data_IF_880274328090
#
_entry.id   IF_880274328090
#
_cell.length_a   1.000
_cell.length_b   1.000
_cell.length_c   1.000
_cell.angle_alpha   90.00
_cell.angle_beta   90.00
_cell.angle_gamma   90.00
#
_symmetry.space_group_name_H-M   'P 1'
#
loop_
_entity.id
_entity.type
_entity.pdbx_description
1 polymer ?
2 polymer ?
3 water ?
#
# COMPACT_ATOMS: atom_id res chain seq x y z
N UNK A 1 -10.75 12.64 3.81
CA UNK A 1 -9.26 12.61 3.56
C UNK A 1 -9.00 12.73 2.09
N UNK A 2 -8.17 13.74 1.63
CA UNK A 2 -7.71 14.13 0.29
C UNK A 2 -7.25 13.00 -0.64
N UNK A 3 -6.76 13.31 -1.87
CA UNK A 3 -6.36 12.22 -2.74
C UNK A 3 -5.28 12.55 -3.79
N UNK A 4 -4.57 11.51 -4.25
CA UNK A 4 -3.48 11.72 -5.21
C UNK A 4 -3.99 11.88 -6.65
N UNK A 5 -3.75 13.04 -7.28
CA UNK A 5 -4.12 13.23 -8.69
C UNK A 5 -3.09 12.60 -9.59
N UNK A 6 -1.81 12.81 -9.31
CA UNK A 6 -0.76 12.22 -10.17
C UNK A 6 0.53 12.33 -9.52
N UNK A 7 1.49 11.59 -10.08
CA UNK A 7 2.85 11.57 -9.67
C UNK A 7 3.70 11.88 -10.89
N UNK A 8 4.70 12.79 -10.75
CA UNK A 8 5.59 13.13 -11.87
C UNK A 8 7.00 12.72 -11.54
N UNK A 9 7.63 11.98 -12.42
CA UNK A 9 8.95 11.51 -12.15
C UNK A 9 9.92 11.99 -13.23
N UNK A 10 11.12 12.40 -12.83
CA UNK A 10 12.08 12.92 -13.83
C UNK A 10 13.49 12.65 -13.27
N UNK A 11 14.21 11.73 -13.94
CA UNK A 11 15.56 11.37 -13.60
C UNK A 11 15.63 10.51 -12.37
N UNK A 12 14.52 9.85 -12.06
CA UNK A 12 14.45 9.00 -10.88
C UNK A 12 14.55 7.49 -11.22
N UNK A 13 15.65 6.87 -10.83
CA UNK A 13 15.89 5.46 -11.11
C UNK A 13 15.68 5.20 -12.57
N UNK A 14 14.70 4.32 -12.89
CA UNK A 14 14.46 3.92 -14.27
C UNK A 14 13.71 4.93 -15.10
N UNK A 15 13.26 5.98 -14.44
CA UNK A 15 12.52 6.97 -15.14
C UNK A 15 13.56 8.03 -15.56
N UNK A 16 13.67 8.22 -16.88
CA UNK A 16 14.62 9.15 -17.46
C UNK A 16 14.43 10.67 -17.38
N UNK A 17 15.15 11.38 -18.27
CA UNK A 17 15.12 12.84 -18.34
C UNK A 17 13.84 13.42 -18.86
N UNK A 18 13.10 12.67 -19.68
CA UNK A 18 11.84 13.20 -20.21
C UNK A 18 10.83 12.94 -19.05
N UNK A 19 10.30 13.99 -18.47
CA UNK A 19 9.42 13.76 -17.35
C UNK A 19 8.25 12.79 -17.64
N UNK A 20 8.00 11.90 -16.69
CA UNK A 20 6.91 10.96 -16.81
C UNK A 20 5.81 11.30 -15.83
N UNK A 21 4.59 11.41 -16.38
CA UNK A 21 3.39 11.76 -15.61
C UNK A 21 2.49 10.51 -15.42
N UNK A 22 2.22 10.13 -14.16
CA UNK A 22 1.41 8.95 -13.84
C UNK A 22 0.10 9.40 -13.16
N UNK A 23 -1.02 9.39 -13.88
CA UNK A 23 -2.35 9.79 -13.43
C UNK A 23 -3.04 8.68 -12.60
N UNK A 24 -3.86 9.04 -11.56
CA UNK A 24 -4.58 8.07 -10.74
C UNK A 24 -6.06 8.41 -10.57
N UNK A 25 -6.88 7.37 -10.55
CA UNK A 25 -8.26 7.65 -10.30
C UNK A 25 -8.37 8.03 -8.80
N UNK A 26 -9.38 8.81 -8.49
CA UNK A 26 -9.69 9.18 -7.12
C UNK A 26 -10.15 7.85 -6.39
N UNK A 27 -10.60 6.89 -7.18
CA UNK A 27 -10.98 5.59 -6.65
C UNK A 27 -9.90 4.48 -6.72
N UNK A 28 -10.12 3.53 -7.60
CA UNK A 28 -9.25 2.39 -7.75
C UNK A 28 -8.48 2.42 -9.09
N UNK A 29 -7.16 2.36 -9.01
CA UNK A 29 -6.26 2.33 -10.18
C UNK A 29 -5.44 1.08 -10.06
N UNK A 30 -5.35 0.31 -11.14
CA UNK A 30 -4.46 -0.89 -11.11
C UNK A 30 -3.20 -0.56 -11.98
N UNK A 31 -2.03 -1.08 -11.58
CA UNK A 31 -0.77 -0.82 -12.29
C UNK A 31 -0.19 -2.14 -12.79
N UNK A 32 -0.12 -2.27 -14.12
CA UNK A 32 0.29 -3.51 -14.76
C UNK A 32 1.65 -3.37 -15.46
N UNK A 33 2.60 -4.24 -15.17
CA UNK A 33 3.85 -4.20 -15.91
C UNK A 33 4.61 -5.46 -15.55
N UNK A 34 5.62 -5.76 -16.36
CA UNK A 34 6.43 -6.94 -16.17
C UNK A 34 7.45 -6.68 -15.06
N UNK A 35 8.03 -7.76 -14.53
CA UNK A 35 9.09 -7.66 -13.56
C UNK A 35 10.21 -6.91 -14.27
N UNK A 36 10.70 -5.83 -13.66
CA UNK A 36 11.79 -5.07 -14.32
C UNK A 36 11.25 -3.99 -15.20
N UNK A 37 9.95 -3.79 -15.25
CA UNK A 37 9.47 -2.69 -16.12
C UNK A 37 9.70 -1.28 -15.45
N UNK A 38 9.86 -1.25 -14.12
CA UNK A 38 9.96 0.01 -13.38
C UNK A 38 8.71 0.27 -12.53
N UNK A 39 7.78 -0.67 -12.58
CA UNK A 39 6.57 -0.51 -11.77
C UNK A 39 6.91 -0.48 -10.25
N UNK A 40 7.89 -1.27 -9.79
CA UNK A 40 8.14 -1.22 -8.37
C UNK A 40 8.84 0.12 -8.01
N UNK A 41 9.56 0.74 -8.95
CA UNK A 41 10.14 2.05 -8.65
C UNK A 41 9.02 3.09 -8.30
N UNK A 42 7.75 2.73 -8.55
CA UNK A 42 6.68 3.67 -8.31
C UNK A 42 6.46 3.76 -6.84
N UNK A 43 6.60 2.61 -6.18
CA UNK A 43 6.48 2.58 -4.75
C UNK A 43 7.65 3.33 -4.17
N UNK A 44 8.83 3.19 -4.76
CA UNK A 44 10.02 3.87 -4.24
C UNK A 44 9.95 5.38 -4.35
N UNK A 45 9.39 5.86 -5.48
CA UNK A 45 9.24 7.28 -5.77
C UNK A 45 8.30 7.85 -4.72
N UNK A 46 7.32 7.06 -4.30
CA UNK A 46 6.34 7.56 -3.33
C UNK A 46 6.97 7.66 -1.93
N UNK A 47 7.80 6.69 -1.50
CA UNK A 47 8.49 6.75 -0.21
C UNK A 47 9.49 7.94 -0.23
N UNK A 48 10.10 8.16 -1.41
CA UNK A 48 11.10 9.23 -1.59
C UNK A 48 10.48 10.57 -1.37
N UNK A 49 9.37 10.84 -2.03
CA UNK A 49 8.78 12.17 -1.92
C UNK A 49 8.03 12.47 -0.61
N UNK A 50 7.60 11.39 0.09
CA UNK A 50 6.83 11.62 1.28
C UNK A 50 7.80 11.71 2.47
N UNK A 51 9.08 11.60 2.18
CA UNK A 51 10.07 11.78 3.19
C UNK A 51 10.64 10.75 4.14
N UNK A 52 10.48 9.43 3.95
CA UNK A 52 11.02 8.55 5.00
C UNK A 52 12.52 8.56 5.27
N UNK A 53 13.22 8.72 4.15
CA UNK A 53 14.67 8.71 4.02
C UNK A 53 15.32 10.05 3.95
N UNK A 54 16.02 10.49 4.98
CA UNK A 54 16.74 11.75 4.96
C UNK A 54 17.92 11.61 4.01
N UNK A 55 18.39 12.75 3.52
CA UNK A 55 19.54 12.85 2.63
C UNK A 55 20.80 12.15 3.19
N UNK A 56 21.04 12.30 4.48
CA UNK A 56 22.24 11.66 5.11
C UNK A 56 22.28 10.16 4.56
N UNK A 77 19.38 15.83 -17.29
CA UNK A 77 19.43 16.30 -15.89
C UNK A 77 20.23 15.49 -14.85
N UNK A 78 20.81 16.26 -13.96
CA UNK A 78 21.59 15.74 -12.93
C UNK A 78 20.97 16.12 -11.55
N UNK A 79 19.75 15.60 -11.39
CA UNK A 79 19.06 15.58 -10.12
C UNK A 79 17.95 14.56 -10.44
N UNK A 80 17.50 13.83 -9.45
CA UNK A 80 16.36 12.92 -9.57
C UNK A 80 15.25 13.82 -8.98
N UNK A 81 14.06 13.83 -9.57
CA UNK A 81 12.97 14.60 -9.04
C UNK A 81 11.65 13.79 -9.00
N UNK A 82 10.89 13.96 -7.91
CA UNK A 82 9.58 13.31 -7.86
C UNK A 82 8.64 14.37 -7.35
N UNK A 83 7.51 14.52 -7.99
CA UNK A 83 6.57 15.49 -7.46
C UNK A 83 5.26 14.75 -7.31
N UNK A 84 4.57 14.97 -6.19
CA UNK A 84 3.27 14.31 -6.08
C UNK A 84 2.19 15.42 -5.96
N UNK A 85 1.04 15.26 -6.64
CA UNK A 85 0.00 16.28 -6.70
C UNK A 85 -1.22 15.73 -5.98
N UNK A 86 -1.68 16.45 -4.98
CA UNK A 86 -2.85 16.00 -4.21
C UNK A 86 -3.99 16.98 -4.45
N UNK A 87 -5.19 16.43 -4.58
CA UNK A 87 -6.41 17.26 -4.66
C UNK A 87 -6.73 17.49 -3.17
N UNK A 88 -6.88 18.78 -2.78
CA UNK A 88 -7.13 19.13 -1.41
C UNK A 88 -8.44 19.86 -1.31
N UNK A 89 -9.39 19.50 -2.17
CA UNK A 89 -10.68 20.17 -2.11
C UNK A 89 -11.36 19.91 -0.75
N UNK A 90 -11.11 18.75 -0.11
CA UNK A 90 -11.73 18.44 1.20
C UNK A 90 -10.93 19.11 2.29
N UNK A 91 -9.82 19.75 1.89
CA UNK A 91 -8.99 20.41 2.90
C UNK A 91 -8.41 19.44 3.99
N UNK A 92 -8.04 18.21 3.59
CA UNK A 92 -7.41 17.33 4.55
C UNK A 92 -6.03 17.88 4.93
N UNK A 93 -5.36 18.63 4.04
CA UNK A 93 -4.04 19.21 4.38
C UNK A 93 -4.34 20.62 4.94
N UNK A 94 -3.63 21.08 5.99
CA UNK A 94 -3.87 22.43 6.58
C UNK A 94 -3.40 23.57 5.68
N UNK A 95 -3.78 23.55 4.42
CA UNK A 95 -3.34 24.51 3.44
C UNK A 95 -4.57 24.93 2.63
N UNK A 96 -4.82 26.22 2.62
CA UNK A 96 -6.02 26.68 1.97
C UNK A 96 -5.91 26.80 0.48
N UNK A 97 -5.62 25.68 -0.18
CA UNK A 97 -5.54 25.68 -1.63
C UNK A 97 -6.12 24.34 -2.09
N UNK A 98 -6.79 24.34 -3.22
CA UNK A 98 -7.37 23.13 -3.78
C UNK A 98 -6.34 22.06 -4.26
N UNK A 99 -5.05 22.42 -4.37
CA UNK A 99 -4.08 21.44 -4.83
C UNK A 99 -2.89 21.59 -3.98
N UNK A 100 -2.27 20.46 -3.59
CA UNK A 100 -1.09 20.53 -2.76
C UNK A 100 -0.06 19.70 -3.49
N UNK A 101 1.06 20.32 -3.87
CA UNK A 101 2.12 19.63 -4.59
C UNK A 101 3.42 19.58 -3.78
N UNK A 102 3.90 18.37 -3.52
CA UNK A 102 5.13 18.15 -2.78
C UNK A 102 6.22 17.68 -3.74
N UNK A 103 7.22 18.53 -3.97
CA UNK A 103 8.32 18.20 -4.88
C UNK A 103 9.64 18.05 -4.13
N UNK A 104 10.40 17.02 -4.51
CA UNK A 104 11.70 16.75 -3.89
C UNK A 104 12.72 16.28 -4.94
N UNK A 105 13.87 16.96 -4.97
CA UNK A 105 14.92 16.64 -5.93
C UNK A 105 16.26 16.32 -5.27
N UNK A 106 16.79 15.15 -5.56
CA UNK A 106 18.08 14.72 -5.01
C UNK A 106 19.21 14.98 -6.00
N UNK A 107 20.26 15.64 -5.52
CA UNK A 107 21.42 15.98 -6.35
C UNK A 107 22.52 14.91 -6.31
N UNK A 108 23.53 15.03 -7.19
CA UNK A 108 24.63 14.07 -7.23
C UNK A 108 25.51 14.07 -5.98
N UNK A 109 25.72 15.24 -5.41
CA UNK A 109 26.54 15.38 -4.20
C UNK A 109 25.80 14.84 -2.97
N UNK A 110 24.55 14.44 -3.17
CA UNK A 110 23.74 13.89 -2.09
C UNK A 110 22.75 14.87 -1.51
N UNK A 111 22.80 16.15 -1.87
CA UNK A 111 21.84 17.05 -1.28
C UNK A 111 20.42 16.77 -1.73
N UNK A 112 19.50 17.22 -0.87
CA UNK A 112 18.10 17.01 -1.07
C UNK A 112 17.33 18.28 -0.80
N UNK A 113 16.40 18.68 -1.68
CA UNK A 113 15.54 19.85 -1.45
C UNK A 113 14.13 19.48 -1.70
N UNK A 114 13.27 20.17 -0.97
CA UNK A 114 11.82 20.09 -1.10
C UNK A 114 11.19 21.46 -1.44
N UNK A 115 10.01 21.38 -2.05
CA UNK A 115 9.14 22.53 -2.36
C UNK A 115 7.73 22.04 -2.05
N UNK A 116 6.88 23.02 -1.67
CA UNK A 116 5.50 22.73 -1.35
C UNK A 116 4.85 23.83 -2.18
N UNK A 117 4.09 23.43 -3.23
CA UNK A 117 3.47 24.37 -4.16
C UNK A 117 4.49 25.39 -4.68
N UNK A 118 5.68 24.94 -5.15
CA UNK A 118 6.59 25.93 -5.73
C UNK A 118 7.47 26.73 -4.76
N UNK A 119 7.20 26.64 -3.47
CA UNK A 119 7.97 27.25 -2.42
C UNK A 119 8.88 26.29 -1.64
N UNK A 120 10.08 26.73 -1.33
CA UNK A 120 11.02 25.89 -0.61
C UNK A 120 10.41 25.52 0.72
N UNK A 121 10.65 24.29 1.13
CA UNK A 121 10.18 23.75 2.41
C UNK A 121 11.24 22.80 2.89
N UNK A 122 11.23 22.53 4.21
CA UNK A 122 12.22 21.61 4.82
C UNK A 122 11.54 20.20 4.94
N UNK A 123 12.33 19.17 5.22
CA UNK A 123 11.74 17.84 5.30
C UNK A 123 10.84 17.78 6.54
N UNK A 124 11.36 18.38 7.61
CA UNK A 124 10.62 18.43 8.82
C UNK A 124 9.31 19.14 8.57
N UNK A 125 9.28 20.19 7.73
CA UNK A 125 7.91 20.80 7.53
C UNK A 125 7.00 19.91 6.62
N UNK A 126 7.61 19.27 5.60
CA UNK A 126 6.75 18.39 4.78
C UNK A 126 6.14 17.26 5.71
N UNK A 127 6.95 16.60 6.54
CA UNK A 127 6.37 15.53 7.43
C UNK A 127 5.20 16.04 8.29
N UNK A 128 5.39 17.20 8.94
CA UNK A 128 4.34 17.74 9.77
C UNK A 128 3.13 17.96 8.94
N UNK A 129 3.30 18.46 7.71
CA UNK A 129 2.17 18.68 6.85
C UNK A 129 1.45 17.34 6.48
N UNK A 130 2.22 16.33 6.11
CA UNK A 130 1.61 15.02 5.80
C UNK A 130 0.92 14.41 7.06
N UNK A 131 1.57 14.43 8.20
CA UNK A 131 0.94 13.87 9.43
C UNK A 131 -0.41 14.51 9.66
N UNK A 132 -0.46 15.83 9.45
CA UNK A 132 -1.72 16.57 9.60
C UNK A 132 -2.80 16.05 8.67
N UNK A 133 -2.42 15.51 7.50
CA UNK A 133 -3.42 14.96 6.55
C UNK A 133 -3.62 13.43 6.73
N UNK A 134 -3.02 12.88 7.79
CA UNK A 134 -3.05 11.45 8.19
C UNK A 134 -2.22 10.62 7.20
N UNK A 135 -1.14 11.20 6.75
CA UNK A 135 -0.29 10.51 5.78
C UNK A 135 1.06 10.46 6.39
N UNK A 136 1.76 9.36 6.15
CA UNK A 136 3.09 9.18 6.64
C UNK A 136 3.80 8.13 5.74
N UNK A 137 5.10 8.35 5.48
CA UNK A 137 5.84 7.39 4.66
C UNK A 137 5.91 6.05 5.41
N UNK A 138 5.76 6.12 6.75
CA UNK A 138 5.74 4.92 7.63
C UNK A 138 4.28 4.35 7.90
N UNK A 139 3.28 4.89 7.23
CA UNK A 139 1.95 4.45 7.46
C UNK A 139 1.71 3.00 7.00
N UNK A 140 0.73 2.43 7.69
CA UNK A 140 0.20 1.09 7.40
C UNK A 140 -0.49 1.04 6.04
N UNK A 141 -0.84 2.22 5.52
CA UNK A 141 -1.53 2.34 4.24
C UNK A 141 -0.62 2.09 3.03
N UNK A 142 0.69 1.97 3.28
CA UNK A 142 1.67 1.69 2.19
C UNK A 142 2.17 0.26 2.44
N UNK A 143 1.81 -0.64 1.53
CA UNK A 143 2.19 -2.03 1.71
C UNK A 143 3.03 -2.43 0.48
N UNK A 144 4.34 -2.36 0.65
CA UNK A 144 5.22 -2.66 -0.45
C UNK A 144 5.60 -4.10 -0.34
N UNK A 145 6.44 -4.52 -1.25
CA UNK A 145 6.95 -5.89 -1.26
C UNK A 145 7.83 -6.03 -0.02
N UNK A 146 7.69 -7.07 0.79
CA UNK A 146 8.53 -7.08 1.97
C UNK A 146 7.69 -6.76 3.20
N UNK A 147 6.58 -6.02 2.99
CA UNK A 147 5.71 -5.64 4.09
C UNK A 147 4.86 -6.85 4.51
N UNK A 148 4.43 -7.65 3.54
CA UNK A 148 3.66 -8.85 3.86
C UNK A 148 4.59 -9.89 4.53
N UNK A 149 5.83 -10.02 4.07
CA UNK A 149 6.70 -10.96 4.78
C UNK A 149 6.88 -10.51 6.25
N UNK A 150 7.00 -9.21 6.46
CA UNK A 150 7.16 -8.63 7.77
C UNK A 150 6.03 -9.10 8.72
N UNK A 151 4.80 -9.01 8.22
CA UNK A 151 3.59 -9.34 9.01
C UNK A 151 3.47 -10.81 9.28
N UNK A 152 3.89 -11.59 8.32
CA UNK A 152 3.91 -13.06 8.47
C UNK A 152 4.89 -13.51 9.52
N UNK A 153 6.13 -13.00 9.44
CA UNK A 153 7.20 -13.45 10.36
C UNK A 153 7.38 -12.72 11.69
N UNK A 154 6.65 -11.64 11.92
CA UNK A 154 6.71 -10.91 13.18
C UNK A 154 6.61 -11.83 14.37
N UNK A 155 7.32 -11.56 15.50
CA UNK A 155 7.23 -12.40 16.70
C UNK A 155 5.92 -11.93 17.34
N UNK A 156 5.33 -12.76 18.21
CA UNK A 156 4.07 -12.31 18.81
C UNK A 156 4.24 -11.07 19.67
N UNK A 157 5.43 -10.90 20.25
CA UNK A 157 5.74 -9.72 21.08
C UNK A 157 5.71 -8.48 20.19
N UNK A 158 6.46 -8.52 19.07
CA UNK A 158 6.42 -7.35 18.19
C UNK A 158 4.98 -7.05 17.72
N UNK A 159 4.22 -8.10 17.43
CA UNK A 159 2.85 -7.87 16.98
C UNK A 159 2.03 -7.16 18.10
N UNK A 160 2.23 -7.47 19.38
CA UNK A 160 1.46 -6.75 20.43
C UNK A 160 2.01 -5.31 20.54
N UNK A 161 3.34 -5.15 20.37
CA UNK A 161 3.92 -3.80 20.40
C UNK A 161 3.32 -2.87 19.32
N UNK A 162 2.99 -3.39 18.11
CA UNK A 162 2.36 -2.49 17.08
C UNK A 162 1.01 -2.03 17.62
N UNK A 163 0.33 -2.96 18.34
CA UNK A 163 -0.96 -2.53 18.85
C UNK A 163 -0.71 -1.50 19.95
N UNK A 164 0.29 -1.69 20.80
CA UNK A 164 0.51 -0.62 21.88
C UNK A 164 0.66 0.79 21.23
N UNK A 165 1.53 0.87 20.19
CA UNK A 165 1.85 2.15 19.51
C UNK A 165 0.63 2.76 18.87
N UNK A 166 -0.15 1.95 18.12
CA UNK A 166 -1.37 2.43 17.51
C UNK A 166 -2.35 2.98 18.61
N UNK A 167 -2.49 2.27 19.72
CA UNK A 167 -3.39 2.71 20.78
C UNK A 167 -2.94 4.05 21.36
N UNK B 7 -7.46 1.19 27.65
CA UNK B 7 -6.99 1.90 26.42
C UNK B 7 -6.39 0.96 25.39
N UNK B 8 -5.42 0.14 25.83
CA UNK B 8 -4.80 -0.87 24.96
C UNK B 8 -5.93 -1.80 24.53
N UNK B 9 -6.71 -2.22 25.51
CA UNK B 9 -7.79 -3.15 25.27
C UNK B 9 -8.90 -2.65 24.34
N UNK B 10 -9.23 -1.37 24.40
CA UNK B 10 -10.26 -0.85 23.50
C UNK B 10 -9.73 -0.91 22.05
N UNK B 11 -8.47 -0.58 21.88
CA UNK B 11 -7.88 -0.63 20.53
C UNK B 11 -7.75 -2.05 20.11
N UNK B 12 -7.37 -2.91 21.03
CA UNK B 12 -7.22 -4.29 20.62
C UNK B 12 -8.53 -4.98 20.14
N UNK B 13 -9.61 -4.78 20.88
CA UNK B 13 -10.88 -5.37 20.54
C UNK B 13 -11.39 -4.84 19.23
N UNK B 14 -11.17 -3.55 18.99
CA UNK B 14 -11.66 -3.02 17.75
C UNK B 14 -10.83 -3.63 16.59
N UNK B 15 -9.49 -3.66 16.73
CA UNK B 15 -8.70 -4.28 15.65
C UNK B 15 -8.98 -5.80 15.57
N UNK B 16 -9.22 -6.50 16.71
CA UNK B 16 -9.54 -7.96 16.58
C UNK B 16 -10.86 -8.20 15.91
N UNK B 17 -11.85 -7.38 16.26
CA UNK B 17 -13.14 -7.55 15.63
C UNK B 17 -12.98 -7.37 14.11
N UNK B 18 -12.23 -6.34 13.69
CA UNK B 18 -12.05 -6.05 12.25
C UNK B 18 -11.37 -7.21 11.60
N UNK B 19 -10.39 -7.77 12.30
CA UNK B 19 -9.64 -8.92 11.70
C UNK B 19 -10.51 -10.14 11.43
N UNK B 20 -11.21 -10.61 12.48
CA UNK B 20 -12.05 -11.78 12.33
C UNK B 20 -13.08 -11.52 11.25
N UNK B 21 -13.69 -10.33 11.21
CA UNK B 21 -14.71 -10.09 10.13
C UNK B 21 -14.13 -10.04 8.72
N UNK B 22 -12.93 -9.48 8.58
CA UNK B 22 -12.32 -9.38 7.26
C UNK B 22 -11.79 -10.78 6.87
N UNK B 23 -11.19 -11.47 7.80
CA UNK B 23 -10.74 -12.82 7.45
C UNK B 23 -11.96 -13.67 6.94
N UNK B 24 -13.08 -13.54 7.66
CA UNK B 24 -14.29 -14.31 7.34
C UNK B 24 -14.75 -13.94 5.92
N UNK B 25 -14.74 -12.66 5.57
CA UNK B 25 -15.09 -12.32 4.21
C UNK B 25 -14.04 -12.77 3.17
N UNK B 26 -12.77 -12.79 3.51
CA UNK B 26 -11.84 -13.20 2.47
C UNK B 26 -11.72 -14.74 2.35
N UNK B 27 -12.19 -15.45 3.38
CA UNK B 27 -12.02 -16.91 3.47
C UNK B 27 -13.31 -17.48 3.96
N UNK B 28 -14.24 -17.67 3.04
CA UNK B 28 -15.59 -18.21 3.27
C UNK B 28 -15.60 -19.49 4.14
N UNK B 29 -16.46 -19.50 5.15
CA UNK B 29 -16.54 -20.64 6.03
C UNK B 29 -15.33 -20.74 6.94
N UNK B 30 -14.51 -19.70 6.96
CA UNK B 30 -13.30 -19.65 7.77
C UNK B 30 -13.52 -18.72 8.96
N UNK B 31 -12.69 -18.84 9.97
CA UNK B 31 -12.74 -17.94 11.11
C UNK B 31 -11.28 -17.76 11.60
N UNK B 32 -11.03 -16.65 12.32
CA UNK B 32 -9.71 -16.37 12.85
C UNK B 32 -9.85 -15.37 14.00
N UNK B 33 -8.89 -15.44 14.91
CA UNK B 33 -8.84 -14.58 16.05
C UNK B 33 -7.38 -14.14 16.31
N UNK B 34 -7.24 -12.91 16.78
CA UNK B 34 -5.94 -12.40 17.28
C UNK B 34 -6.06 -12.84 18.77
N UNK B 35 -5.07 -13.53 19.33
CA UNK B 35 -5.22 -13.93 20.70
C UNK B 35 -4.07 -13.44 21.56
N UNK B 36 -4.35 -12.74 22.67
CA UNK B 36 -3.31 -12.26 23.59
C UNK B 36 -2.65 -13.43 24.32
N UNK B 37 -1.33 -13.41 24.45
CA UNK B 37 -0.72 -14.57 25.08
C UNK B 37 -0.93 -14.47 26.58
N UNK B 38 -1.19 -13.27 27.08
CA UNK B 38 -1.45 -13.10 28.49
C UNK B 38 -2.64 -12.16 28.63
N UNK B 39 -3.86 -12.67 28.44
CA UNK B 39 -5.05 -11.80 28.56
C UNK B 39 -5.08 -11.03 29.86
N UNK B 40 -4.53 -11.65 30.90
CA UNK B 40 -4.58 -11.04 32.19
C UNK B 40 -3.77 -9.80 32.30
N UNK B 41 -2.47 -9.94 32.01
CA UNK B 41 -1.38 -8.93 32.00
C UNK B 41 -0.90 -8.83 30.47
N UNK B 42 -1.72 -8.23 29.60
CA UNK B 42 -1.33 -8.15 28.17
C UNK B 42 0.08 -7.69 27.83
N UNK B 43 0.59 -6.68 28.54
CA UNK B 43 1.96 -6.16 28.29
C UNK B 43 3.13 -7.09 28.62
N UNK B 44 2.85 -8.24 29.27
CA UNK B 44 3.89 -9.21 29.58
C UNK B 44 3.87 -10.38 28.55
N UNK B 45 2.94 -10.35 27.59
CA UNK B 45 2.96 -11.42 26.59
C UNK B 45 2.88 -10.88 25.14
N UNK B 46 2.82 -11.79 24.17
CA UNK B 46 2.72 -11.35 22.77
C UNK B 46 1.28 -11.40 22.30
N UNK B 47 1.08 -11.40 20.96
CA UNK B 47 -0.22 -11.46 20.32
C UNK B 47 -0.04 -12.41 19.13
N UNK B 48 -0.76 -13.54 19.21
CA UNK B 48 -0.71 -14.57 18.22
C UNK B 48 -1.87 -14.50 17.26
N UNK B 49 -1.69 -15.13 16.13
CA UNK B 49 -2.77 -15.10 15.18
C UNK B 49 -3.14 -16.54 15.00
N UNK B 50 -4.42 -16.84 15.11
CA UNK B 50 -4.93 -18.20 14.95
C UNK B 50 -6.00 -18.16 13.91
N UNK B 51 -5.85 -19.01 12.92
CA UNK B 51 -6.79 -18.97 11.88
C UNK B 51 -7.15 -20.34 11.42
N UNK B 52 -8.40 -20.43 10.96
CA UNK B 52 -8.92 -21.69 10.57
C UNK B 52 -9.75 -21.65 9.29
N UNK B 53 -9.11 -21.99 8.16
CA UNK B 53 -9.86 -21.99 6.90
C UNK B 53 -10.79 -23.23 6.92
N UNK B 54 -11.90 -23.14 6.18
CA UNK B 54 -12.89 -24.22 6.07
C UNK B 54 -12.19 -25.55 5.97
N UNK B 55 -12.72 -26.52 6.70
CA UNK B 55 -12.16 -27.86 6.70
C UNK B 55 -10.73 -27.97 7.18
N UNK B 56 -10.27 -27.05 8.03
CA UNK B 56 -8.91 -27.21 8.55
C UNK B 56 -8.94 -26.98 10.04
N UNK B 57 -7.96 -27.51 10.72
CA UNK B 57 -7.90 -27.32 12.13
C UNK B 57 -7.32 -25.97 12.35
N UNK B 58 -7.56 -25.44 13.54
CA UNK B 58 -7.02 -24.16 13.92
C UNK B 58 -5.49 -24.19 13.95
N UNK B 59 -4.83 -23.17 13.44
CA UNK B 59 -3.36 -23.17 13.56
C UNK B 59 -2.84 -21.75 13.70
N UNK B 60 -1.64 -21.63 14.20
CA UNK B 60 -1.03 -20.32 14.28
C UNK B 60 -0.42 -20.04 12.89
N UNK B 61 -0.33 -18.74 12.60
CA UNK B 61 0.11 -18.25 11.27
C UNK B 61 1.22 -19.04 10.64
N UNK B 62 2.35 -19.09 11.34
CA UNK B 62 3.55 -19.74 10.82
C UNK B 62 3.37 -21.19 10.36
N UNK B 63 2.35 -21.87 10.90
CA UNK B 63 2.15 -23.27 10.55
C UNK B 63 1.22 -23.44 9.35
N UNK B 64 0.70 -22.36 8.80
CA UNK B 64 -0.21 -22.45 7.67
C UNK B 64 0.51 -22.69 6.32
N UNK B 65 -0.24 -22.75 5.22
CA UNK B 65 0.37 -22.92 3.85
C UNK B 65 0.81 -21.53 3.34
N UNK B 66 1.66 -21.51 2.35
CA UNK B 66 2.14 -20.24 1.86
C UNK B 66 0.97 -19.28 1.65
N UNK B 67 -0.01 -19.76 0.89
CA UNK B 67 -1.13 -18.91 0.57
C UNK B 67 -1.93 -18.51 1.79
N UNK B 68 -2.00 -19.38 2.78
CA UNK B 68 -2.81 -19.10 3.98
C UNK B 68 -2.17 -18.00 4.80
N UNK B 69 -0.86 -18.09 4.91
CA UNK B 69 -0.03 -17.08 5.57
C UNK B 69 -0.23 -15.69 4.92
N UNK B 70 -0.15 -15.62 3.58
CA UNK B 70 -0.32 -14.35 2.89
C UNK B 70 -1.70 -13.77 3.12
N UNK B 71 -2.73 -14.60 2.97
CA UNK B 71 -4.07 -14.13 3.18
C UNK B 71 -4.30 -13.60 4.62
N UNK B 72 -3.82 -14.33 5.61
CA UNK B 72 -3.95 -13.99 7.06
C UNK B 72 -3.20 -12.71 7.38
N UNK B 73 -1.94 -12.60 6.97
CA UNK B 73 -1.18 -11.36 7.15
C UNK B 73 -1.96 -10.17 6.52
N UNK B 74 -2.53 -10.39 5.35
CA UNK B 74 -3.23 -9.38 4.65
C UNK B 74 -4.51 -8.97 5.40
N UNK B 75 -5.28 -9.95 5.91
CA UNK B 75 -6.46 -9.55 6.70
C UNK B 75 -5.98 -8.69 7.93
N UNK B 76 -4.82 -9.04 8.53
CA UNK B 76 -4.27 -8.31 9.69
C UNK B 76 -3.97 -6.86 9.32
N UNK B 77 -3.26 -6.63 8.17
CA UNK B 77 -2.99 -5.28 7.75
C UNK B 77 -4.31 -4.54 7.41
N UNK B 78 -5.21 -5.18 6.67
CA UNK B 78 -6.50 -4.52 6.41
C UNK B 78 -7.24 -4.13 7.74
N UNK B 79 -7.17 -4.98 8.76
CA UNK B 79 -7.86 -4.65 10.07
C UNK B 79 -7.26 -3.40 10.76
N UNK B 80 -5.94 -3.23 10.61
CA UNK B 80 -5.25 -2.07 11.20
C UNK B 80 -5.62 -0.84 10.37
N UNK B 81 -5.65 -0.98 9.05
CA UNK B 81 -6.03 0.09 8.15
C UNK B 81 -7.49 0.57 8.41
N UNK B 82 -8.41 -0.36 8.64
CA UNK B 82 -9.78 0.02 8.95
C UNK B 82 -9.82 0.75 10.30
N UNK B 83 -9.00 0.36 11.25
CA UNK B 83 -9.00 1.06 12.55
C UNK B 83 -8.44 2.49 12.48
N UNK B 84 -7.48 2.72 11.59
CA UNK B 84 -6.88 4.05 11.50
C UNK B 84 -6.61 4.27 10.01
N UNK B 85 -7.63 4.69 9.31
CA UNK B 85 -7.54 4.92 7.89
C UNK B 85 -6.68 6.08 7.39
N UNK B 86 -6.31 5.96 6.12
CA UNK B 86 -5.52 6.98 5.45
C UNK B 86 -6.33 7.47 4.24
N UNK B 87 -5.94 8.59 3.65
CA UNK B 87 -6.63 9.08 2.45
C UNK B 87 -6.30 8.20 1.23
N UNK B 88 -5.14 7.53 1.25
CA UNK B 88 -4.82 6.64 0.10
C UNK B 88 -4.06 5.34 0.54
N UNK B 89 -4.23 4.30 -0.26
CA UNK B 89 -3.53 3.03 -0.08
C UNK B 89 -2.73 2.71 -1.34
N UNK B 90 -1.54 2.21 -1.11
CA UNK B 90 -0.71 1.82 -2.21
C UNK B 90 -0.24 0.38 -1.89
N UNK B 91 -0.63 -0.60 -2.71
CA UNK B 91 -0.29 -1.98 -2.48
C UNK B 91 0.55 -2.47 -3.63
N UNK B 92 1.67 -3.07 -3.33
CA UNK B 92 2.51 -3.47 -4.43
C UNK B 92 2.56 -4.97 -4.45
N UNK B 93 1.81 -5.57 -5.36
CA UNK B 93 1.82 -7.05 -5.48
C UNK B 93 1.50 -7.83 -4.18
N UNK B 94 0.49 -7.35 -3.45
CA UNK B 94 0.05 -8.02 -2.25
C UNK B 94 -0.71 -9.34 -2.59
N UNK B 95 -1.10 -9.52 -3.85
CA UNK B 95 -1.89 -10.69 -4.24
C UNK B 95 -1.11 -11.85 -4.86
N UNK B 96 0.15 -11.58 -5.11
CA UNK B 96 1.05 -12.51 -5.80
C UNK B 96 1.14 -13.87 -5.19
N UNK B 97 1.19 -13.92 -3.85
CA UNK B 97 1.34 -15.16 -3.14
C UNK B 97 0.05 -15.74 -2.64
N UNK B 98 -1.07 -15.15 -3.03
CA UNK B 98 -2.34 -15.65 -2.58
C UNK B 98 -2.68 -16.87 -3.42
N UNK B 99 -3.69 -17.62 -2.97
CA UNK B 99 -4.21 -18.78 -3.67
C UNK B 99 -5.30 -18.13 -4.55
N UNK B 100 -5.51 -18.66 -5.76
CA UNK B 100 -6.51 -18.15 -6.70
C UNK B 100 -7.85 -17.83 -6.14
N UNK B 101 -8.43 -18.81 -5.45
CA UNK B 101 -9.76 -18.65 -4.88
C UNK B 101 -9.88 -17.38 -4.00
N UNK B 102 -8.76 -16.94 -3.45
CA UNK B 102 -8.78 -15.77 -2.57
C UNK B 102 -8.63 -14.37 -3.26
N UNK B 103 -8.03 -14.33 -4.45
CA UNK B 103 -7.81 -13.07 -5.16
C UNK B 103 -9.06 -12.29 -5.40
N UNK B 104 -10.12 -12.95 -5.87
CA UNK B 104 -11.41 -12.27 -6.12
C UNK B 104 -12.01 -11.62 -4.86
N UNK B 105 -11.94 -12.28 -3.70
CA UNK B 105 -12.52 -11.61 -2.51
C UNK B 105 -11.70 -10.39 -2.12
N UNK B 106 -10.39 -10.50 -2.34
CA UNK B 106 -9.50 -9.35 -2.04
C UNK B 106 -9.89 -8.21 -3.04
N UNK B 107 -9.95 -8.54 -4.31
CA UNK B 107 -10.28 -7.52 -5.31
C UNK B 107 -11.71 -6.92 -5.04
N UNK B 108 -12.67 -7.75 -4.61
CA UNK B 108 -14.00 -7.17 -4.29
C UNK B 108 -14.00 -6.25 -3.07
N UNK B 109 -13.26 -6.63 -2.04
CA UNK B 109 -13.17 -5.82 -0.87
C UNK B 109 -12.50 -4.43 -1.15
N UNK B 110 -11.48 -4.48 -1.99
CA UNK B 110 -10.75 -3.27 -2.35
C UNK B 110 -11.68 -2.37 -3.15
N UNK B 111 -12.32 -2.96 -4.14
CA UNK B 111 -13.28 -2.26 -4.97
C UNK B 111 -14.31 -1.54 -4.12
N UNK B 112 -14.83 -2.17 -3.08
CA UNK B 112 -15.87 -1.47 -2.27
C UNK B 112 -15.31 -0.42 -1.30
N UNK B 113 -14.11 -0.62 -0.77
CA UNK B 113 -13.63 0.40 0.13
C UNK B 113 -13.14 1.60 -0.72
N UNK B 114 -12.99 1.39 -2.02
CA UNK B 114 -12.52 2.47 -2.88
C UNK B 114 -13.64 3.45 -3.19
N UNK B 115 -14.84 3.15 -2.71
CA UNK B 115 -16.01 4.02 -2.91
C UNK B 115 -15.76 5.19 -1.95
N UNK B 116 -14.89 4.94 -0.97
CA UNK B 116 -14.56 5.88 0.09
C UNK B 116 -13.12 6.37 0.23
N UNK B 117 -12.14 5.57 -0.21
CA UNK B 117 -10.72 5.95 -0.20
C UNK B 117 -10.08 5.61 -1.53
N UNK B 118 -8.90 6.14 -1.74
CA UNK B 118 -8.18 5.87 -2.98
C UNK B 118 -7.27 4.63 -2.78
N UNK B 119 -7.21 3.78 -3.77
CA UNK B 119 -6.36 2.57 -3.75
C UNK B 119 -5.57 2.51 -5.02
N UNK B 120 -4.29 2.27 -4.88
CA UNK B 120 -3.37 2.15 -6.04
C UNK B 120 -2.77 0.74 -5.81
N UNK B 121 -3.03 -0.12 -6.76
CA UNK B 121 -2.61 -1.49 -6.60
C UNK B 121 -1.77 -1.98 -7.72
N UNK B 122 -0.60 -2.44 -7.39
CA UNK B 122 0.24 -2.92 -8.47
C UNK B 122 -0.08 -4.41 -8.53
N UNK B 123 -0.56 -4.89 -9.67
CA UNK B 123 -0.97 -6.30 -9.78
C UNK B 123 -0.81 -6.98 -11.22
N UNK B 124 -0.70 -8.30 -11.29
CA UNK B 124 -0.69 -9.01 -12.60
C UNK B 124 -1.97 -9.89 -12.65
N UNK B 125 -3.02 -9.56 -11.86
CA UNK B 125 -4.25 -10.38 -11.84
C UNK B 125 -5.45 -9.76 -12.54
N UNK B 126 -6.01 -10.51 -13.50
CA UNK B 126 -7.14 -10.02 -14.24
C UNK B 126 -8.28 -9.63 -13.35
N UNK B 127 -8.50 -10.32 -12.25
CA UNK B 127 -9.66 -9.92 -11.45
C UNK B 127 -9.44 -8.58 -10.78
N UNK B 128 -8.20 -8.28 -10.40
CA UNK B 128 -7.86 -6.97 -9.81
C UNK B 128 -8.09 -5.86 -10.84
N UNK B 129 -7.48 -6.03 -12.01
CA UNK B 129 -7.58 -5.12 -13.15
C UNK B 129 -9.04 -4.81 -13.49
N UNK B 130 -9.80 -5.85 -13.82
CA UNK B 130 -11.22 -5.68 -14.23
C UNK B 130 -12.12 -4.80 -13.35
N UNK B 131 -11.86 -4.78 -12.06
CA UNK B 131 -12.60 -4.01 -11.08
C UNK B 131 -12.16 -2.51 -10.90
N UNK B 132 -10.99 -2.16 -11.44
CA UNK B 132 -10.43 -0.81 -11.27
C UNK B 132 -11.13 0.29 -12.04
N UNK B 133 -11.09 1.51 -11.52
CA UNK B 133 -11.69 2.60 -12.28
C UNK B 133 -10.69 2.95 -13.37
N UNK B 134 -9.41 2.69 -13.14
CA UNK B 134 -8.44 3.06 -14.16
C UNK B 134 -7.31 2.15 -14.20
N UNK B 135 -6.66 1.94 -15.35
CA UNK B 135 -5.52 1.02 -15.40
C UNK B 135 -4.31 1.72 -16.05
N UNK B 136 -3.12 1.53 -15.48
CA UNK B 136 -1.93 2.21 -16.00
C UNK B 136 -1.02 1.09 -16.30
N UNK B 137 -0.31 1.14 -17.44
CA UNK B 137 0.63 0.07 -17.81
C UNK B 137 2.03 0.61 -17.79
N UNK B 138 3.00 -0.19 -17.42
CA UNK B 138 4.36 0.34 -17.34
C UNK B 138 5.26 -0.64 -18.08
N UNK B 139 6.22 -0.09 -18.81
CA UNK B 139 7.17 -0.95 -19.56
C UNK B 139 8.51 -0.20 -19.71
N UNK B 140 9.57 -0.96 -19.95
CA UNK B 140 10.90 -0.41 -20.13
C UNK B 140 11.38 -0.57 -21.56
N UNK B 143 18.07 1.56 -18.69
CA UNK B 143 16.88 1.42 -19.52
C UNK B 143 15.85 2.43 -19.07
N UNK B 144 14.89 2.78 -19.92
CA UNK B 144 13.90 3.76 -19.53
C UNK B 144 12.45 3.23 -19.41
N UNK B 145 11.81 3.56 -18.29
CA UNK B 145 10.41 3.19 -18.05
C UNK B 145 9.42 4.17 -18.67
N UNK B 146 8.27 3.66 -19.12
CA UNK B 146 7.25 4.42 -19.81
C UNK B 146 5.90 4.08 -19.16
N UNK B 147 4.94 5.01 -19.11
CA UNK B 147 3.70 4.75 -18.47
C UNK B 147 2.59 5.23 -19.43
N UNK B 148 1.45 4.51 -19.44
CA UNK B 148 0.30 4.76 -20.32
C UNK B 148 -1.01 4.37 -19.65
N UNK B 149 -2.09 5.10 -19.92
CA UNK B 149 -3.38 4.81 -19.37
C UNK B 149 -3.92 3.78 -20.36
N UNK B 150 -4.44 2.68 -19.82
CA UNK B 150 -4.92 1.51 -20.66
C UNK B 150 -6.36 1.08 -20.49
N UNK B 151 -6.95 0.57 -21.58
CA UNK B 151 -8.30 -0.01 -21.48
C UNK B 151 -8.04 -1.47 -21.04
N UNK B 152 -9.08 -2.03 -20.42
CA UNK B 152 -9.11 -3.39 -19.94
C UNK B 152 -8.69 -4.31 -21.05
N UNK B 153 -9.24 -4.11 -22.25
CA UNK B 153 -8.90 -4.98 -23.38
C UNK B 153 -7.45 -5.01 -23.76
N UNK B 154 -6.81 -3.83 -23.83
CA UNK B 154 -5.38 -3.93 -24.15
C UNK B 154 -4.66 -4.35 -22.85
N UNK B 155 -5.15 -3.90 -21.70
CA UNK B 155 -4.51 -4.32 -20.41
C UNK B 155 -4.52 -5.85 -20.39
N UNK B 156 -5.65 -6.46 -20.78
CA UNK B 156 -5.69 -7.92 -20.76
C UNK B 156 -4.74 -8.64 -21.74
N UNK B 157 -4.44 -8.07 -22.90
CA UNK B 157 -3.46 -8.69 -23.83
C UNK B 157 -2.06 -8.54 -23.27
N UNK B 158 -1.83 -7.37 -22.66
CA UNK B 158 -0.49 -7.17 -22.11
C UNK B 158 -0.29 -8.14 -21.00
N UNK B 159 -1.28 -8.39 -20.18
CA UNK B 159 -1.08 -9.33 -19.05
C UNK B 159 -0.72 -10.77 -19.53
N UNK B 160 -1.55 -11.21 -20.47
CA UNK B 160 -1.38 -12.50 -21.08
C UNK B 160 0.04 -12.50 -21.65
N UNK B 161 0.52 -11.37 -22.22
CA UNK B 161 1.95 -11.39 -22.76
C UNK B 161 2.97 -11.58 -21.63
N UNK B 162 2.74 -10.86 -20.53
CA UNK B 162 3.65 -11.00 -19.41
C UNK B 162 3.64 -12.38 -18.76
N UNK B 163 2.43 -12.90 -18.54
CA UNK B 163 2.33 -14.21 -17.86
C UNK B 163 3.09 -15.27 -18.70
N UNK B 164 3.07 -15.12 -20.02
CA UNK B 164 3.74 -16.08 -20.88
C UNK B 164 5.22 -16.12 -20.66
N UNK B 165 5.84 -14.95 -20.50
CA UNK B 165 7.26 -14.84 -20.23
C UNK B 165 7.60 -15.16 -18.77
N UNK B 166 6.71 -14.83 -17.83
CA UNK B 166 7.04 -15.10 -16.46
C UNK B 166 6.30 -16.15 -15.69
N UNK B 167 5.13 -16.60 -16.11
CA UNK B 167 4.50 -17.63 -15.30
C UNK B 167 3.93 -17.11 -13.96
N UNK B 168 3.97 -17.95 -12.92
CA UNK B 168 3.42 -17.68 -11.55
C UNK B 168 4.49 -17.79 -10.45
#
# INVERSE_FOLDING_TARGET
MPYIEKLELKGFKSYGNKKVVIPFSKGFTAIVGANGSGKSNIGDAILFVLGGLSAKAMRASRISDLIFAGSKNEPPAKYAEVAIYFNNEDRGFPIDEDEVVIRRRVYPDGRSSYWLNGRRATRSEILDILTAAMISPDGYNIVLQGDITKFIKMSPLERRLLIDDISGIAEYDSKKEKALEE
EKEKKNVFMRTFEAISRNFSEIFAKLSPGGSARLILENPEDPFSGGLEIEAKPAGKDVKRIEAMSGGEKALTALAFVFAIQKFKPAPFYLFDEIDAHLDDANVKRVADLIKESSKESQFIVITLRDVMMANADKIIGVSMRDGVSKVVSLSLEKAMKILEEIRKKQGWEHGN
#
